data_IF_412780202870
#
_entry.id   IF_412780202870
#
_cell.length_a   1.000
_cell.length_b   1.000
_cell.length_c   1.000
_cell.angle_alpha   90.00
_cell.angle_beta   90.00
_cell.angle_gamma   90.00
#
_symmetry.space_group_name_H-M   'P 1'
#
loop_
_entity.id
_entity.type
_entity.pdbx_description
1 polymer ?
#
# COMPACT_ATOMS: atom_id res chain seq x y z
N UNK A 1 17.85 -17.25 -6.45
CA UNK A 1 16.81 -16.44 -6.91
C UNK A 1 16.06 -15.38 -5.88
N UNK A 2 16.35 -15.45 -4.56
CA UNK A 2 16.49 -14.09 -3.77
C UNK A 2 16.79 -12.43 -3.84
N UNK A 3 18.05 -12.80 -4.13
CA UNK A 3 19.23 -11.68 -4.50
C UNK A 3 18.78 -10.55 -5.57
N UNK A 4 18.28 -11.13 -6.61
CA UNK A 4 17.48 -10.14 -8.19
C UNK A 4 16.12 -9.69 -7.18
N UNK A 5 15.80 -10.33 -6.34
CA UNK A 5 14.19 -9.88 -6.52
C UNK A 5 13.85 -8.37 -5.38
N UNK A 6 15.46 -8.60 -4.40
CA UNK A 6 15.61 -7.32 -3.38
C UNK A 6 16.59 -6.27 -4.32
N UNK A 7 17.55 -6.36 -4.96
CA UNK A 7 17.98 -5.58 -5.81
C UNK A 7 16.77 -4.81 -6.71
N UNK A 8 16.04 -5.51 -7.81
CA UNK A 8 15.42 -4.96 -8.68
C UNK A 8 14.15 -4.00 -7.42
N UNK A 9 13.64 -4.82 -6.25
CA UNK A 9 12.77 -3.73 -5.34
C UNK A 9 13.65 -2.48 -4.90
N UNK A 10 14.83 -2.63 -4.31
CA UNK A 10 15.62 -1.42 -3.88
C UNK A 10 15.52 -0.40 -5.29
N UNK A 11 16.06 -1.03 -6.39
CA UNK A 11 15.99 0.00 -7.88
C UNK A 11 15.02 0.44 -8.03
N UNK A 12 13.90 0.24 -8.29
CA UNK A 12 12.13 0.48 -8.52
C UNK A 12 12.02 1.43 -7.14
N UNK A 13 12.29 1.27 -6.27
CA UNK A 13 11.87 2.05 -4.80
C UNK A 13 12.78 3.28 -5.36
N UNK A 14 14.20 3.61 -5.88
CA UNK A 14 14.77 4.51 -6.00
C UNK A 14 15.05 5.26 -7.26
N UNK A 15 14.26 4.98 -8.47
CA UNK A 15 13.78 5.74 -9.58
C UNK A 15 13.04 6.69 -9.06
N UNK A 16 13.70 7.82 -9.72
CA UNK A 16 13.14 9.48 -8.80
C UNK A 16 12.01 9.53 -9.59
N UNK A 17 11.60 10.55 -8.72
CA UNK A 17 10.42 11.34 -9.19
C UNK A 17 10.42 12.95 -9.64
N UNK A 18 10.43 12.87 -10.84
CA UNK A 18 10.66 14.13 -11.39
C UNK A 18 9.20 14.92 -12.03
N UNK A 19 9.30 15.72 -12.29
CA UNK A 19 8.25 16.66 -12.86
C UNK A 19 7.56 16.06 -14.05
N UNK A 20 8.20 15.62 -14.75
CA UNK A 20 7.82 15.42 -15.92
C UNK A 20 7.01 13.93 -15.48
N UNK A 21 6.81 13.58 -14.54
CA UNK A 21 5.77 12.26 -14.46
C UNK A 21 4.50 12.42 -14.04
N UNK A 22 3.96 13.78 -13.82
CA UNK A 22 3.02 14.19 -13.75
C UNK A 22 2.43 14.13 -14.64
N UNK A 23 2.95 14.41 -16.11
CA UNK A 23 2.41 14.53 -17.39
C UNK A 23 1.91 12.98 -17.54
N UNK A 24 3.11 11.77 -17.48
CA UNK A 24 2.54 10.94 -17.21
C UNK A 24 1.49 10.16 -16.23
N UNK A 25 1.01 10.49 -15.35
CA UNK A 25 0.39 10.65 -14.27
C UNK A 25 -0.70 11.30 -14.11
N UNK A 26 -1.71 11.69 -15.03
CA UNK A 26 -2.85 12.81 -14.94
C UNK A 26 -3.50 12.88 -13.49
N UNK A 27 -3.99 12.03 -12.70
CA UNK A 27 -4.69 11.82 -11.37
C UNK A 27 -3.11 12.07 -10.48
N UNK A 28 -2.49 12.11 -10.48
CA UNK A 28 -1.38 12.84 -9.97
C UNK A 28 -1.37 14.12 -9.53
N UNK A 29 -1.69 14.75 -10.30
CA UNK A 29 -1.47 16.37 -10.98
C UNK A 29 -2.41 17.68 -9.84
N UNK A 30 -3.16 16.59 -8.97
CA UNK A 30 -4.00 17.43 -7.98
C UNK A 30 -3.29 17.31 -6.29
N UNK A 31 -1.93 16.46 -6.75
CA UNK A 31 -1.04 16.26 -5.23
C UNK A 31 0.21 17.35 -5.70
N UNK A 32 0.28 17.32 -4.49
CA UNK A 32 1.83 18.48 -4.20
C UNK A 32 3.31 17.44 -4.42
N UNK A 33 4.32 17.91 -4.69
CA UNK A 33 5.43 17.10 -4.98
C UNK A 33 5.58 15.78 -4.32
N UNK A 34 5.59 16.34 -3.18
CA UNK A 34 6.13 15.50 -1.73
C UNK A 34 5.45 14.57 -2.02
N UNK A 35 3.86 14.51 -1.82
CA UNK A 35 2.54 13.22 -1.66
C UNK A 35 2.53 12.76 -3.27
N UNK A 36 3.00 13.27 -4.20
CA UNK A 36 3.29 12.42 -5.44
C UNK A 36 4.37 11.42 -5.43
N UNK A 37 5.42 12.12 -5.01
CA UNK A 37 6.68 11.14 -4.65
C UNK A 37 5.89 9.58 -3.57
N UNK A 38 5.26 10.10 -2.50
CA UNK A 38 4.80 8.82 -1.58
C UNK A 38 3.88 8.02 -1.99
N UNK A 39 2.73 9.03 -2.66
CA UNK A 39 1.67 8.23 -3.20
C UNK A 39 2.61 6.85 -4.83
N UNK A 40 3.44 7.65 -5.42
CA UNK A 40 4.39 6.26 -6.57
C UNK A 40 4.87 5.43 -5.32
N UNK A 41 5.61 5.93 -4.70
CA UNK A 41 6.06 4.72 -3.39
C UNK A 41 5.60 3.83 -2.76
N UNK A 42 3.97 3.62 -2.63
CA UNK A 42 3.01 3.36 -1.99
C UNK A 42 2.72 2.31 -3.30
N UNK A 43 2.55 2.85 -4.05
CA UNK A 43 1.64 1.94 -5.54
C UNK A 43 3.31 1.31 -5.86
N UNK A 44 3.99 1.61 -5.85
CA UNK A 44 5.57 0.61 -6.39
C UNK A 44 5.71 -0.52 -5.17
N UNK A 45 4.98 -0.33 -3.77
CA UNK A 45 5.51 -1.25 -3.10
C UNK A 45 4.17 -2.36 -2.87
N UNK A 46 2.64 -1.51 -3.16
CA UNK A 46 1.46 -2.50 -3.68
C UNK A 46 1.67 -3.07 -4.24
N UNK A 47 2.05 -2.69 -5.78
CA UNK A 47 2.37 -3.89 -6.92
C UNK A 47 3.34 -4.86 -6.96
N UNK A 48 4.28 -4.27 -6.08
CA UNK A 48 5.31 -6.06 -5.66
C UNK A 48 5.11 -6.55 -4.94
N UNK A 49 4.39 -6.27 -3.80
CA UNK A 49 3.30 -7.43 -2.71
C UNK A 49 2.42 -8.35 -4.06
N UNK A 50 1.86 -7.55 -4.57
CA UNK A 50 0.59 -7.87 -5.41
C UNK A 50 1.32 -9.47 -6.06
N UNK A 51 2.24 -8.86 -7.21
CA UNK A 51 3.39 -10.27 -7.84
C UNK A 51 3.39 -10.84 -7.04
N UNK A 52 4.46 -10.74 -5.83
CA UNK A 52 4.73 -11.65 -5.02
C UNK A 52 3.54 -12.85 -4.83
N UNK A 53 2.48 -11.99 -4.19
CA UNK A 53 1.62 -13.26 -3.75
C UNK A 53 1.12 -13.91 -5.25
N UNK A 54 1.21 -13.02 -6.08
CA UNK A 54 0.51 -14.14 -7.42
C UNK A 54 1.22 -15.06 -7.19
N UNK A 55 3.05 -15.19 -7.66
CA UNK A 55 3.81 -15.84 -7.84
C UNK A 55 4.42 -16.87 -6.36
N UNK A 56 3.70 -16.75 -5.37
CA UNK A 56 3.58 -17.63 -4.18
C UNK A 56 4.78 -17.48 -3.65
N UNK A 57 5.54 -16.10 -3.58
CA UNK A 57 6.83 -15.81 -3.03
C UNK A 57 6.20 -15.11 -1.75
N UNK A 58 5.07 -14.44 -1.50
CA UNK A 58 4.60 -13.97 -0.61
C UNK A 58 3.27 -15.05 -0.35
N UNK A 59 3.30 -15.74 1.04
CA UNK A 59 2.17 -16.32 1.77
C UNK A 59 1.08 -15.18 2.43
N UNK A 60 -0.50 -16.21 2.48
CA UNK A 60 -1.69 -15.48 3.22
C UNK A 60 -0.95 -14.76 4.24
N UNK A 61 -0.63 -15.42 5.14
CA UNK A 61 -0.13 -14.50 6.35
C UNK A 61 1.12 -13.68 6.80
N UNK A 62 2.15 -13.83 5.66
CA UNK A 62 2.69 -12.53 4.91
C UNK A 62 2.34 -11.64 4.84
N UNK A 63 0.98 -11.77 3.81
CA UNK A 63 0.19 -10.75 3.20
C UNK A 63 -0.55 -10.26 4.32
N UNK A 64 -1.22 -10.89 5.26
CA UNK A 64 -1.65 -9.77 5.78
C UNK A 64 -0.98 -9.46 7.05
N UNK A 65 0.09 -9.96 7.23
CA UNK A 65 1.44 -8.63 8.04
C UNK A 65 1.94 -7.46 7.54
N UNK A 66 2.29 -7.82 6.50
CA UNK A 66 2.56 -6.59 5.18
C UNK A 66 1.28 -5.58 5.04
N UNK A 67 0.07 -6.14 5.08
CA UNK A 67 -0.94 -5.14 4.94
C UNK A 67 -1.39 -4.68 6.01
N UNK A 68 -1.38 -5.49 7.41
CA UNK A 68 -1.29 -4.84 8.31
C UNK A 68 -0.58 -3.41 8.94
N UNK A 69 0.91 -3.78 8.78
CA UNK A 69 2.12 -2.72 9.42
C UNK A 69 2.00 -1.56 7.94
N UNK A 70 1.58 -1.92 6.83
CA UNK A 70 1.63 -0.75 6.00
C UNK A 70 0.11 0.33 6.00
N UNK A 71 -0.71 -0.61 7.04
CA UNK A 71 -2.13 0.80 6.88
C UNK A 71 -1.65 1.26 8.23
N UNK A 72 -0.49 1.03 9.49
CA UNK A 72 -0.32 2.02 10.28
C UNK A 72 0.04 2.90 9.90
N UNK A 73 0.43 3.48 8.96
CA UNK A 73 0.84 4.96 8.24
C UNK A 73 -0.02 5.42 7.46
N UNK A 74 -0.24 7.04 7.76
CA UNK A 74 -1.69 7.52 7.33
C UNK A 74 -1.58 7.90 5.94
N UNK A 75 -0.28 7.89 5.27
CA UNK A 75 0.42 8.03 4.05
C UNK A 75 -0.03 7.07 3.40
N UNK A 76 -0.33 5.93 3.63
CA UNK A 76 -0.52 4.61 2.93
C UNK A 76 -2.36 4.48 3.05
N UNK A 77 -2.46 4.30 4.33
CA UNK A 77 -4.48 4.89 4.25
C UNK A 77 -4.72 5.63 3.28
N UNK A 78 -4.31 6.55 3.18
CA UNK A 78 -4.20 7.80 2.21
C UNK A 78 -4.43 8.02 0.52
N UNK A 79 -3.18 6.89 0.14
CA UNK A 79 -2.94 5.91 -1.17
C UNK A 79 -3.96 4.94 -1.09
N UNK A 80 -4.13 4.24 -0.15
CA UNK A 80 -5.27 2.85 -0.06
C UNK A 80 -6.83 3.52 -0.75
N UNK A 81 -7.13 4.53 -0.49
CA UNK A 81 -7.94 5.66 0.10
C UNK A 81 -8.67 5.69 -1.56
N UNK A 82 -7.52 6.35 -1.94
CA UNK A 82 -7.83 6.98 -3.43
C UNK A 82 -7.58 5.52 -4.38
N UNK A 83 -6.26 4.99 -4.04
CA UNK A 83 -5.79 3.26 -4.98
C UNK A 83 -6.98 2.00 -5.25
N UNK A 84 -8.08 1.95 -4.12
CA UNK A 84 -8.40 1.06 -4.02
C UNK A 84 -9.72 0.28 -5.34
N UNK A 85 -10.29 1.71 -5.68
CA UNK A 85 -11.15 1.09 -6.61
C UNK A 85 -10.67 0.98 -8.03
N UNK A 86 -9.17 1.30 -8.23
CA UNK A 86 -8.71 1.24 -9.59
C UNK A 86 -8.06 -0.31 -9.34
N UNK A 87 -7.36 -1.00 -8.51
CA UNK A 87 -6.97 -1.91 -8.00
C UNK A 87 -8.19 -2.69 -8.18
N UNK A 88 -9.45 -2.74 -7.26
CA UNK A 88 -10.23 -3.51 -7.62
C UNK A 88 -10.68 -3.98 -9.17
N UNK A 89 -11.07 -2.67 -9.58
CA UNK A 89 -11.27 -3.11 -11.71
C UNK A 89 -10.11 -3.60 -12.45
N UNK A 90 -8.60 -3.90 -11.76
CA UNK A 90 -7.49 -4.25 -12.80
C UNK A 90 -7.23 -5.54 -11.88
N UNK A 91 -7.64 -6.39 -10.47
CA UNK A 91 -7.59 -7.30 -10.49
C UNK A 91 -8.34 -8.34 -11.31
N UNK A 92 -7.49 -9.42 -11.23
CA UNK A 92 -7.95 -10.76 -12.33
C UNK A 92 -7.34 -12.23 -11.31
N UNK A 93 -8.64 -13.00 -11.24
CA UNK A 93 -8.01 -14.20 -11.09
C UNK A 93 -8.51 -14.01 -9.25
N UNK A 94 -8.93 -15.56 -8.98
CA UNK A 94 -8.68 -15.51 -7.29
C UNK A 94 -7.86 -15.20 -6.57
N UNK A 95 -6.57 -15.15 -6.85
CA UNK A 95 -5.60 -14.56 -5.91
C UNK A 95 -5.45 -13.76 -6.23
N UNK A 96 -5.50 -12.13 -7.39
CA UNK A 96 -6.15 -11.08 -7.28
C UNK A 96 -6.93 -10.81 -6.07
N UNK A 97 -8.08 -11.36 -6.40
CA UNK A 97 -8.88 -10.89 -5.45
C UNK A 97 -8.88 -11.09 -3.88
N UNK A 98 -8.42 -12.49 -3.63
CA UNK A 98 -7.78 -12.34 -2.23
C UNK A 98 -6.45 -11.10 -1.88
N UNK A 99 -5.81 -11.20 -2.74
CA UNK A 99 -4.59 -9.76 -2.29
C UNK A 99 -5.59 -8.26 -1.96
N UNK A 100 -6.74 -8.09 -2.60
CA UNK A 100 -7.16 -6.90 -2.31
C UNK A 100 -7.88 -6.90 -0.96
N UNK A 101 -8.54 -7.88 -1.41
CA UNK A 101 -9.34 -8.18 0.20
C UNK A 101 -8.65 -7.98 1.65
N UNK A 102 -7.41 -8.71 1.51
CA UNK A 102 -7.01 -8.42 2.91
C UNK A 102 -6.06 -7.56 3.16
N UNK A 103 -5.81 -6.14 1.74
CA UNK A 103 -5.33 -4.96 1.80
C UNK A 103 -6.96 -4.20 2.19
N UNK A 104 -8.03 -4.85 1.76
CA UNK A 104 -9.05 -3.80 2.06
C UNK A 104 -9.20 -3.83 3.52
N UNK A 105 -9.08 -4.61 4.21
CA UNK A 105 -9.41 -5.68 5.29
C UNK A 105 -8.48 -5.08 6.40
N UNK A 106 -7.64 -5.05 6.11
CA UNK A 106 -6.15 -4.38 6.80
C UNK A 106 -6.53 -2.73 7.07
N UNK A 107 -7.15 -1.98 5.92
CA UNK A 107 -7.80 -0.79 5.96
C UNK A 107 -8.86 -0.67 7.02
N UNK A 108 -9.59 -1.28 6.57
CA UNK A 108 -10.78 -0.98 7.13
C UNK A 108 -10.38 -1.29 8.90
N UNK A 109 -9.88 -1.89 9.10
CA UNK A 109 -9.15 -2.63 10.59
C UNK A 109 -8.46 -1.43 11.46
N UNK A 110 -7.74 -0.69 10.24
CA UNK A 110 -6.09 0.74 10.80
C UNK A 110 -7.62 1.40 11.08
N UNK A 111 -8.67 1.74 10.54
CA UNK A 111 -9.74 2.86 10.26
C UNK A 111 -10.50 2.75 11.65
N UNK A 112 -10.80 1.43 11.89
CA UNK A 112 -11.35 1.35 13.38
C UNK A 112 -11.17 1.59 14.53
N UNK A 113 -9.42 0.94 14.87
CA UNK A 113 -8.29 1.10 15.88
C UNK A 113 -8.45 2.65 16.01
N UNK A 114 -8.60 3.44 14.71
CA UNK A 114 -8.50 5.10 15.27
C UNK A 114 -9.62 5.88 15.51
N UNK A 115 -10.88 5.31 15.31
CA UNK A 115 -11.91 5.54 15.98
C UNK A 115 -12.22 5.35 17.07
N UNK A 116 -11.56 4.49 17.92
CA UNK A 116 -11.59 3.15 19.28
C UNK A 116 -11.36 4.78 20.35
N UNK A 117 -12.04 5.14 21.01
CA UNK A 117 -10.92 5.92 22.38
C UNK A 117 -10.26 5.40 23.23
N UNK A 118 -9.45 5.84 23.57
CA UNK A 118 -8.18 5.34 24.22
C UNK A 118 -8.79 5.21 25.33
N UNK A 119 -8.94 3.95 26.20
CA UNK A 119 -9.29 3.62 27.66
C UNK A 119 -7.95 3.89 28.16
N UNK A 120 -7.27 4.92 28.23
CA UNK A 120 -6.31 4.93 29.30
C UNK A 120 -6.06 6.49 29.61
N UNK A 121 -6.80 7.01 30.27
CA UNK A 121 -6.99 8.22 30.49
C UNK A 121 -8.19 7.92 31.56
N UNK A 122 -8.18 7.74 33.19
CA UNK A 122 -8.78 7.79 34.39
C UNK A 122 -8.38 6.55 35.16
N UNK A 123 -7.35 6.53 35.76
CA UNK A 123 -7.07 5.69 36.88
C UNK A 123 -6.35 6.64 37.52
N UNK A 124 -6.11 7.61 37.78
CA UNK A 124 -4.88 7.72 39.00
C UNK A 124 -4.43 9.08 39.57
N UNK A 125 -5.07 9.76 40.32
CA UNK A 125 -4.99 11.15 41.02
C UNK A 125 -5.41 11.57 42.05
#
# INVERSE_FOLDING_TARGET
>A
MRLATMEMHHRMLTEESGPELAELYPYLAALTEADRVRFLHCNKRVTFWHLQFRSGLLDEDALHRVAGAFMESAHARAYWQRAAPIQRRGVHGKRGHQFVNAMEDAFHKALRALSEPSDLVGAGA
#
